data_IF_422483876973
#
_entry.id   IF_422483876973
#
_cell.length_a   1.000
_cell.length_b   1.000
_cell.length_c   1.000
_cell.angle_alpha   90.00
_cell.angle_beta   90.00
_cell.angle_gamma   90.00
#
_symmetry.space_group_name_H-M   'P 1'
#
loop_
_entity.id
_entity.type
_entity.pdbx_description
1 polymer ?
#
# COMPACT_ATOMS: atom_id res chain seq x y z
N UNK A 1 -7.80 27.53 2.75
CA UNK A 1 -6.21 27.47 3.02
C UNK A 1 -5.55 27.80 4.16
N UNK A 2 -4.53 26.45 3.89
CA UNK A 2 -3.52 26.29 5.10
C UNK A 2 -2.21 26.31 4.40
N UNK A 3 -1.37 27.34 5.24
CA UNK A 3 0.45 27.48 4.76
C UNK A 3 1.12 28.04 5.81
N UNK A 4 2.23 27.89 5.84
CA UNK A 4 3.40 28.23 6.69
C UNK A 4 3.14 27.63 7.88
N UNK A 5 2.70 26.42 8.22
CA UNK A 5 2.67 25.58 9.15
C UNK A 5 3.34 24.53 9.37
N UNK A 6 3.19 23.65 10.51
CA UNK A 6 3.76 22.23 10.31
C UNK A 6 3.22 21.42 9.68
N UNK A 7 1.66 20.86 9.57
CA UNK A 7 0.59 20.33 9.10
C UNK A 7 -0.55 21.30 8.49
N UNK A 8 -0.77 21.43 7.58
CA UNK A 8 -1.91 22.16 6.69
C UNK A 8 -3.03 21.70 7.56
N UNK A 9 -4.15 21.02 6.78
CA UNK A 9 -5.01 20.50 7.23
C UNK A 9 -5.06 19.43 8.18
N UNK A 10 -5.50 19.04 9.23
CA UNK A 10 -5.73 17.95 10.26
C UNK A 10 -6.81 17.38 10.50
N UNK A 11 -6.96 15.72 10.39
CA UNK A 11 -8.26 15.54 10.39
C UNK A 11 -8.01 13.77 11.17
N UNK A 12 -6.70 14.00 11.63
CA UNK A 12 -6.58 12.55 12.49
C UNK A 12 -6.94 12.49 14.23
N UNK A 13 -6.22 13.82 14.83
CA UNK A 13 -6.26 14.11 16.00
C UNK A 13 -7.60 14.26 17.01
N UNK A 14 -8.18 13.36 17.72
CA UNK A 14 -9.42 13.30 17.97
C UNK A 14 -9.25 13.76 19.82
N UNK A 15 -10.15 14.65 20.27
CA UNK A 15 -9.96 14.88 21.72
C UNK A 15 -10.41 13.87 22.55
N UNK A 16 -10.20 13.31 23.88
CA UNK A 16 -11.01 12.31 24.65
C UNK A 16 -11.64 12.79 25.00
N UNK A 17 -12.37 12.18 26.07
CA UNK A 17 -13.38 12.77 27.14
C UNK A 17 -12.50 13.07 28.51
N UNK A 18 -11.70 12.72 28.76
CA UNK A 18 -10.68 13.28 29.69
C UNK A 18 -9.61 14.44 29.58
N UNK A 19 -9.94 14.69 28.17
CA UNK A 19 -8.96 15.98 27.58
C UNK A 19 -7.77 15.99 27.03
N UNK A 20 -7.42 14.88 26.99
CA UNK A 20 -6.40 14.33 26.52
C UNK A 20 -6.39 13.84 25.08
N UNK A 21 -5.30 14.10 23.84
CA UNK A 21 -4.83 13.64 22.30
C UNK A 21 -5.42 12.17 22.52
N UNK A 22 -5.84 11.50 21.57
CA UNK A 22 -6.27 10.34 21.09
C UNK A 22 -5.75 10.24 19.58
N UNK A 23 -5.19 9.14 19.15
CA UNK A 23 -4.62 8.91 18.04
C UNK A 23 -5.75 8.18 17.35
N UNK A 24 -6.63 7.04 17.83
CA UNK A 24 -7.60 6.54 16.93
C UNK A 24 -9.11 6.55 18.14
N UNK A 25 -10.27 6.83 17.25
CA UNK A 25 -11.05 7.17 18.49
C UNK A 25 -12.35 7.62 17.36
N UNK A 26 -11.99 8.78 16.70
CA UNK A 26 -13.02 9.35 15.36
C UNK A 26 -12.50 8.29 14.05
N UNK A 27 -13.65 8.19 13.39
CA UNK A 27 -13.13 7.27 12.12
C UNK A 27 -13.32 8.84 11.19
N UNK A 28 -13.87 9.57 12.15
CA UNK A 28 -14.54 10.83 10.73
C UNK A 28 -15.37 10.65 9.54
N UNK A 29 -15.91 9.36 9.76
CA UNK A 29 -16.90 9.49 8.77
C UNK A 29 -18.34 10.02 8.80
N UNK A 30 -18.70 10.71 7.98
CA UNK A 30 -20.16 11.42 8.11
C UNK A 30 -20.49 10.21 8.26
N UNK A 31 -22.11 10.21 9.03
CA UNK A 31 -22.99 9.13 8.97
C UNK A 31 -24.70 9.47 8.85
N UNK A 32 -25.45 8.80 8.43
CA UNK A 32 -26.71 9.29 7.71
C UNK A 32 -27.15 9.67 9.18
N UNK A 33 -27.36 8.65 10.21
CA UNK A 33 -27.96 9.53 11.36
C UNK A 33 -27.05 9.36 12.87
N UNK A 34 -26.03 10.27 12.96
CA UNK A 34 -24.61 10.38 13.59
C UNK A 34 -24.90 9.79 14.65
N UNK A 35 -26.73 9.47 15.76
CA UNK A 35 -26.93 8.75 16.71
C UNK A 35 -26.59 7.37 16.86
N UNK A 36 -27.02 6.61 15.71
CA UNK A 36 -26.39 5.31 15.19
C UNK A 36 -25.24 4.97 14.74
N UNK A 37 -24.07 4.80 15.44
CA UNK A 37 -23.02 3.68 14.65
C UNK A 37 -22.81 3.09 13.39
N UNK A 38 -23.96 2.26 13.59
CA UNK A 38 -24.49 1.27 12.20
C UNK A 38 -25.12 1.89 10.59
N UNK A 39 -25.73 3.39 10.92
CA UNK A 39 -26.35 3.88 10.08
C UNK A 39 -25.89 4.09 8.47
N UNK A 40 -26.39 4.30 7.38
CA UNK A 40 -25.70 4.25 6.48
C UNK A 40 -24.19 5.43 6.55
N UNK A 41 -22.80 4.59 6.02
CA UNK A 41 -21.66 6.32 5.92
C UNK A 41 -21.75 6.94 4.63
N UNK A 42 -21.67 7.86 4.67
CA UNK A 42 -22.04 9.25 4.12
C UNK A 42 -20.31 9.80 3.50
N UNK A 43 -20.81 10.05 2.36
CA UNK A 43 -19.54 10.52 1.71
C UNK A 43 -19.24 11.86 1.69
N UNK A 44 -18.22 12.41 2.70
CA UNK A 44 -17.46 13.66 2.80
C UNK A 44 -16.98 14.44 2.29
N UNK A 45 -17.40 15.50 1.11
CA UNK A 45 -16.83 16.19 0.02
C UNK A 45 -15.94 16.65 0.72
N UNK A 46 -14.64 17.52 0.40
CA UNK A 46 -13.82 17.93 0.60
C UNK A 46 -12.69 18.65 -0.74
N UNK A 47 -14.22 20.02 -0.99
CA UNK A 47 -13.58 20.99 -2.17
C UNK A 47 -12.96 21.94 -2.00
N UNK A 48 -11.60 22.18 -2.80
CA UNK A 48 -11.17 23.77 -3.23
C UNK A 48 -10.02 24.00 -2.30
N UNK A 49 -9.70 23.01 -1.20
CA UNK A 49 -8.33 23.12 -0.28
C UNK A 49 -7.44 23.63 -1.10
N UNK A 50 -6.78 23.79 -0.57
CA UNK A 50 -5.41 24.54 -1.47
C UNK A 50 -4.14 24.94 -0.17
N UNK A 51 -3.39 24.35 -0.07
CA UNK A 51 -2.45 24.36 0.65
C UNK A 51 -1.00 24.45 0.38
N UNK A 52 0.01 24.93 0.89
CA UNK A 52 1.40 25.33 0.30
C UNK A 52 1.95 25.67 1.51
N UNK A 53 3.72 25.27 1.30
CA UNK A 53 4.62 25.65 2.08
C UNK A 53 4.47 25.29 3.39
N UNK A 54 3.97 24.06 4.13
CA UNK A 54 3.74 23.41 4.97
C UNK A 54 5.17 22.44 5.35
N UNK A 55 6.14 22.55 6.50
CA UNK A 55 7.11 21.74 6.62
C UNK A 55 6.49 20.31 7.05
N UNK A 56 5.76 19.62 7.11
CA UNK A 56 5.37 18.89 6.96
C UNK A 56 4.41 18.17 5.96
N UNK A 57 3.17 17.74 6.35
CA UNK A 57 2.10 17.95 5.23
C UNK A 57 0.87 18.97 4.99
N UNK A 58 0.71 18.60 3.49
CA UNK A 58 -0.09 19.53 3.32
C UNK A 58 -1.84 19.29 4.22
N UNK A 59 -2.08 17.68 3.73
CA UNK A 59 -3.16 17.08 4.24
C UNK A 59 -2.82 16.45 5.39
N UNK A 60 -2.90 15.94 6.34
CA UNK A 60 -2.64 14.54 7.22
C UNK A 60 -4.30 14.13 7.88
N UNK A 61 -5.14 13.56 7.04
CA UNK A 61 -6.21 12.94 7.45
C UNK A 61 -6.74 11.54 8.25
N UNK A 62 -7.84 11.41 8.65
CA UNK A 62 -8.04 9.92 9.05
C UNK A 62 -9.66 9.99 8.46
N UNK A 63 -9.86 8.98 8.02
CA UNK A 63 -11.28 8.56 7.91
C UNK A 63 -11.54 7.57 6.54
N UNK A 64 -13.15 7.79 6.00
CA UNK A 64 -13.62 6.51 5.59
C UNK A 64 -14.34 7.38 4.43
N UNK A 65 -14.42 6.98 3.23
CA UNK A 65 -15.74 7.68 1.98
C UNK A 65 -15.53 9.49 2.14
N UNK A 66 -14.15 9.51 2.31
CA UNK A 66 -13.90 10.95 2.32
C UNK A 66 -13.01 11.15 0.15
N UNK A 67 -14.06 12.43 0.24
CA UNK A 67 -13.76 12.88 -1.43
C UNK A 67 -13.31 14.43 -1.32
N UNK A 68 -11.73 14.19 -1.65
CA UNK A 68 -11.51 15.63 -2.01
C UNK A 68 -10.84 15.80 -3.59
N UNK A 69 -11.53 16.72 -3.43
CA UNK A 69 -11.47 17.76 -4.82
C UNK A 69 -11.07 18.81 -5.30
N UNK A 70 -10.49 18.91 -6.37
CA UNK A 70 -9.93 20.15 -7.00
C UNK A 70 -8.96 20.90 -5.94
N UNK A 71 -8.59 20.03 -5.23
CA UNK A 71 -7.26 20.16 -3.90
C UNK A 71 -6.04 20.75 -5.10
N UNK A 72 -5.15 21.55 -4.01
CA UNK A 72 -4.08 21.75 -4.79
C UNK A 72 -2.93 22.41 -3.57
N UNK A 73 -2.22 21.87 -4.10
CA UNK A 73 -1.04 21.56 -3.30
C UNK A 73 0.83 21.73 -3.22
N UNK A 74 1.19 22.44 -2.67
CA UNK A 74 2.86 23.48 -3.28
C UNK A 74 3.45 23.20 -2.45
N UNK A 75 4.86 23.19 -2.60
CA UNK A 75 5.74 23.11 -1.80
C UNK A 75 5.88 22.30 -0.68
N UNK A 76 5.29 21.79 0.08
CA UNK A 76 5.16 20.79 1.23
C UNK A 76 5.29 19.82 0.95
N UNK A 77 6.51 19.55 2.12
CA UNK A 77 7.07 17.82 2.50
C UNK A 77 6.54 16.81 1.78
N UNK A 78 5.28 16.68 2.12
CA UNK A 78 4.51 15.60 1.88
C UNK A 78 3.06 16.03 1.53
N UNK A 79 2.18 16.41 0.52
CA UNK A 79 1.41 17.00 -0.08
C UNK A 79 -0.20 16.28 0.41
N UNK A 80 -0.28 15.11 0.50
CA UNK A 80 -1.25 14.18 1.04
C UNK A 80 -1.28 13.03 1.69
N UNK A 81 -1.49 12.71 3.24
CA UNK A 81 -1.71 12.02 3.65
C UNK A 81 -2.49 11.31 3.96
N UNK A 82 -3.63 10.42 4.11
CA UNK A 82 -4.84 9.92 4.77
C UNK A 82 -4.80 8.52 5.03
N UNK A 83 -5.48 8.31 6.20
CA UNK A 83 -5.47 6.84 7.14
C UNK A 83 -7.20 6.81 6.70
N UNK A 84 -7.35 5.16 6.98
CA UNK A 84 -8.70 4.74 6.78
C UNK A 84 -9.17 5.14 8.28
N UNK A 85 -10.15 5.69 8.74
CA UNK A 85 -11.33 5.71 10.02
C UNK A 85 -11.31 3.90 10.70
N UNK A 86 -11.38 3.47 9.31
CA UNK A 86 -11.92 2.02 9.40
C UNK A 86 -12.12 1.25 8.00
N UNK A 87 -12.49 -0.12 8.43
CA UNK A 87 -12.69 -1.01 6.99
C UNK A 87 -13.83 -1.76 6.97
N UNK A 88 -14.18 -2.00 5.67
CA UNK A 88 -15.47 -2.27 5.24
C UNK A 88 -15.80 -1.25 4.20
N UNK A 89 -15.60 0.14 4.27
CA UNK A 89 -16.36 0.82 2.83
C UNK A 89 -15.14 1.03 1.85
N UNK A 90 -15.59 1.07 0.96
CA UNK A 90 -15.77 1.02 -0.71
C UNK A 90 -14.16 1.66 -1.16
N UNK A 91 -13.91 2.90 0.13
CA UNK A 91 -12.43 3.64 0.02
C UNK A 91 -12.60 4.37 1.42
N UNK A 92 -11.21 4.56 2.17
CA UNK A 92 -10.93 5.36 2.84
C UNK A 92 -11.00 6.92 2.52
N UNK A 93 -10.59 6.96 0.90
CA UNK A 93 -10.16 8.30 0.79
C UNK A 93 -10.05 8.31 -1.06
N UNK A 94 -10.33 9.17 -1.68
CA UNK A 94 -10.33 9.57 -3.00
C UNK A 94 -9.91 11.11 -3.46
N UNK A 95 -8.78 11.67 -3.99
CA UNK A 95 -8.56 12.09 -4.31
C UNK A 95 -8.71 12.66 -5.95
N UNK A 96 -9.43 13.56 -6.32
CA UNK A 96 -10.06 13.88 -7.61
C UNK A 96 -9.72 15.26 -8.12
N UNK A 97 -9.80 15.42 -10.07
CA UNK A 97 -9.01 16.73 -10.54
C UNK A 97 -8.70 17.45 -9.64
N UNK A 98 -6.92 17.52 -9.71
CA UNK A 98 -6.21 17.34 -8.29
C UNK A 98 -4.97 18.81 -9.11
N UNK A 99 -4.09 19.25 -8.53
CA UNK A 99 -2.93 20.07 -8.69
C UNK A 99 -2.00 19.53 -7.54
N UNK A 100 -1.06 18.58 -7.60
CA UNK A 100 -0.17 18.99 -6.43
C UNK A 100 1.30 19.43 -7.21
N UNK A 101 1.89 20.23 -6.80
CA UNK A 101 3.63 20.65 -7.33
C UNK A 101 4.29 20.74 -6.36
N UNK A 102 5.42 20.10 -6.51
CA UNK A 102 6.70 19.73 -5.68
C UNK A 102 7.65 20.41 -5.39
N UNK A 103 7.86 22.11 -6.35
CA UNK A 103 8.38 23.22 -6.79
C UNK A 103 8.08 24.39 -7.30
N UNK A 104 7.09 25.29 -6.24
CA UNK A 104 6.73 26.65 -7.29
C UNK A 104 7.89 27.90 -7.39
N UNK A 105 7.44 28.51 -8.46
CA UNK A 105 8.63 29.61 -8.69
C UNK A 105 8.24 30.70 -7.25
N UNK A 106 8.03 30.45 -5.69
CA UNK A 106 8.15 31.18 -5.07
C UNK A 106 8.99 30.54 -4.31
N UNK A 107 10.13 31.03 -4.36
CA UNK A 107 11.48 30.24 -3.35
C UNK A 107 11.39 30.44 -1.92
N UNK A 108 10.49 31.47 -1.27
CA UNK A 108 10.31 31.34 0.20
C UNK A 108 11.39 32.55 0.29
N UNK A 109 11.16 32.27 1.89
CA UNK A 109 12.79 33.22 2.56
C UNK A 109 13.79 32.58 2.80
N UNK A 110 15.08 31.87 1.77
CA UNK A 110 15.73 31.20 2.41
C UNK A 110 16.42 31.86 4.01
N UNK A 111 16.71 31.13 5.13
CA UNK A 111 17.40 31.16 6.20
C UNK A 111 18.70 30.77 6.14
N UNK A 112 18.44 29.02 6.41
CA UNK A 112 19.99 28.13 6.32
C UNK A 112 20.58 28.11 5.51
N UNK A 113 22.10 27.81 6.06
CA UNK A 113 23.09 27.53 4.71
C UNK A 113 22.72 26.57 3.32
N UNK A 114 21.88 25.56 3.85
CA UNK A 114 21.27 24.43 2.79
C UNK A 114 20.27 25.33 2.04
N UNK A 115 18.98 25.89 2.40
CA UNK A 115 18.18 26.77 1.80
C UNK A 115 18.94 28.03 0.96
N UNK A 116 20.02 28.91 1.48
CA UNK A 116 21.02 29.96 0.98
C UNK A 116 21.51 29.05 -0.68
N UNK A 117 21.99 28.13 -0.23
CA UNK A 117 22.80 27.37 -0.94
C UNK A 117 21.93 26.55 -2.13
N UNK A 118 20.76 26.17 -2.03
CA UNK A 118 19.53 25.85 -2.40
C UNK A 118 18.99 26.55 -3.43
N UNK A 119 19.18 28.05 -3.07
CA UNK A 119 18.49 28.80 -3.51
C UNK A 119 16.83 29.14 -3.11
N UNK A 120 16.27 28.68 -2.14
CA UNK A 120 14.87 27.97 -1.80
C UNK A 120 14.45 28.18 -0.53
N UNK A 121 13.71 28.12 0.17
CA UNK A 121 13.21 27.34 1.55
C UNK A 121 13.21 26.08 1.15
N UNK A 122 13.26 25.00 1.90
CA UNK A 122 13.26 23.82 2.14
C UNK A 122 12.04 23.18 2.88
N UNK A 123 10.93 22.05 2.00
CA UNK A 123 10.02 21.89 3.74
C UNK A 123 10.35 21.50 4.58
N UNK A 124 11.66 20.67 4.77
CA UNK A 124 12.05 20.30 6.21
C UNK A 124 13.93 21.04 6.26
N UNK A 125 13.33 22.46 6.57
CA UNK A 125 15.00 22.87 6.92
C UNK A 125 16.00 21.94 8.08
N UNK A 126 15.45 21.32 8.96
CA UNK A 126 16.11 19.91 9.70
C UNK A 126 16.54 18.58 8.79
N UNK A 127 16.02 18.35 7.97
CA UNK A 127 16.05 17.40 6.64
C UNK A 127 16.19 17.61 5.72
N UNK A 128 17.25 18.82 5.03
CA UNK A 128 16.96 18.86 3.68
C UNK A 128 17.16 18.07 2.50
N UNK A 129 17.72 16.49 3.19
CA UNK A 129 17.65 15.92 2.51
C UNK A 129 16.25 14.86 2.12
N UNK A 130 15.71 15.04 2.98
CA UNK A 130 14.08 14.41 2.83
C UNK A 130 13.58 14.37 1.64
N UNK A 131 13.15 13.23 1.23
CA UNK A 131 12.83 12.82 -0.14
C UNK A 131 11.25 13.46 -0.19
N UNK A 132 11.09 14.70 -0.42
CA UNK A 132 9.63 14.99 -0.70
C UNK A 132 8.53 14.37 -1.50
N UNK A 133 7.26 14.39 -1.27
CA UNK A 133 6.33 13.74 -2.17
C UNK A 133 5.11 14.41 -2.66
N UNK A 134 4.05 14.29 -3.23
CA UNK A 134 2.88 14.88 -3.61
C UNK A 134 2.00 13.95 -3.02
N UNK A 135 1.99 12.56 -3.25
CA UNK A 135 0.88 11.96 -2.65
C UNK A 135 1.61 10.82 -1.74
N UNK A 136 0.64 10.04 -0.81
CA UNK A 136 1.16 8.95 -0.23
C UNK A 136 -0.05 7.69 0.48
N UNK A 137 0.41 6.40 -0.13
CA UNK A 137 -0.32 5.64 0.29
C UNK A 137 -0.19 5.23 1.73
N UNK A 138 -1.51 5.22 2.49
CA UNK A 138 -1.11 5.05 3.78
C UNK A 138 -2.18 4.08 4.65
N UNK A 139 -2.56 3.32 5.23
CA UNK A 139 -3.67 2.63 5.71
C UNK A 139 -5.03 2.57 4.94
N UNK A 140 -4.90 1.19 4.38
CA UNK A 140 -6.24 0.63 3.46
C UNK A 140 -6.66 1.33 1.86
N UNK A 141 -7.43 1.79 1.85
CA UNK A 141 -8.16 1.99 0.35
C UNK A 141 -8.08 2.64 -0.19
N UNK A 142 -7.66 3.51 -0.98
CA UNK A 142 -7.73 4.76 -1.41
C UNK A 142 -7.34 4.58 -2.74
N UNK A 143 -7.66 6.21 -3.56
CA UNK A 143 -7.67 6.31 -5.36
C UNK A 143 -7.18 7.95 -5.62
N UNK A 144 -6.24 7.90 -6.84
CA UNK A 144 -6.38 9.35 -7.11
C UNK A 144 -6.44 9.64 -8.54
N UNK A 145 -7.50 10.17 -9.07
CA UNK A 145 -7.97 10.34 -10.28
C UNK A 145 -8.05 11.50 -10.85
N UNK A 146 -7.66 11.82 -12.65
CA UNK A 146 -7.35 12.80 -12.77
C UNK A 146 -6.60 14.19 -11.83
N UNK A 147 -5.49 13.59 -11.45
CA UNK A 147 -4.35 14.33 -10.72
C UNK A 147 -3.21 14.83 -11.66
N UNK A 148 -2.81 16.13 -11.51
CA UNK A 148 -1.64 16.58 -12.25
C UNK A 148 -0.55 17.18 -11.43
N UNK A 149 0.78 16.12 -11.65
CA UNK A 149 1.96 16.34 -10.72
C UNK A 149 3.27 16.95 -11.60
N UNK A 150 3.64 17.99 -10.87
CA UNK A 150 4.49 19.27 -11.50
C UNK A 150 5.63 19.27 -10.60
N UNK A 151 7.04 19.43 -11.36
CA UNK A 151 8.48 20.15 -10.46
C UNK A 151 8.16 18.69 -9.49
N UNK A 152 8.09 17.83 -9.64
CA UNK A 152 8.80 16.45 -8.69
C UNK A 152 9.85 16.35 -9.11
N UNK A 153 10.90 17.17 -9.59
CA UNK A 153 12.49 17.10 -9.81
C UNK A 153 13.71 16.83 -8.58
N UNK A 154 14.49 15.68 -9.09
CA UNK A 154 15.73 15.18 -8.12
C UNK A 154 16.39 16.89 -8.61
N UNK A 155 17.18 16.92 -7.14
CA UNK A 155 18.38 17.94 -7.40
C UNK A 155 19.51 17.99 -6.65
N UNK A 156 20.55 18.30 -6.85
CA UNK A 156 21.62 17.73 -5.27
C UNK A 156 21.16 17.78 -4.11
N UNK A 157 20.56 18.49 -3.52
CA UNK A 157 20.53 18.18 -1.94
C UNK A 157 18.99 16.90 -1.90
N UNK A 158 17.82 16.78 -3.13
CA UNK A 158 17.39 15.41 -2.35
C UNK A 158 17.02 14.93 -3.86
N UNK A 159 16.18 14.04 -3.67
CA UNK A 159 15.34 12.71 -4.50
C UNK A 159 14.16 12.99 -4.11
N UNK A 160 13.22 13.19 -5.02
CA UNK A 160 11.80 13.31 -5.49
C UNK A 160 10.84 12.39 -5.94
N UNK A 161 9.38 12.54 -5.82
CA UNK A 161 8.49 11.87 -6.19
C UNK A 161 7.40 12.12 -6.66
N UNK A 162 6.28 12.30 -7.42
CA UNK A 162 4.77 12.47 -7.22
C UNK A 162 3.81 11.61 -6.25
N UNK A 163 4.30 10.45 -6.38
CA UNK A 163 3.58 9.24 -5.43
C UNK A 163 4.58 8.70 -4.98
N UNK A 164 4.29 8.02 -3.76
CA UNK A 164 5.11 7.21 -2.86
C UNK A 164 4.22 6.18 -1.71
N UNK A 165 4.81 5.73 -0.75
CA UNK A 165 3.78 5.06 0.57
C UNK A 165 4.66 6.26 1.45
N UNK A 166 3.51 5.91 2.91
CA UNK A 166 4.42 6.56 3.47
C UNK A 166 5.79 6.14 4.36
N UNK A 167 6.46 7.04 4.32
CA UNK A 167 8.01 6.00 4.89
C UNK A 167 7.75 5.28 5.56
N UNK A 168 8.27 3.90 5.66
CA UNK A 168 8.42 3.31 6.49
C UNK A 168 7.18 2.79 7.25
N UNK A 169 5.96 3.06 6.65
CA UNK A 169 4.76 2.25 7.22
C UNK A 169 4.80 1.53 7.80
N UNK A 170 3.98 0.75 8.83
CA UNK A 170 4.19 -0.74 9.33
C UNK A 170 2.84 -0.80 8.88
N UNK A 171 0.78 0.13 8.55
CA UNK A 171 -0.10 0.17 8.51
C UNK A 171 -0.27 -0.11 7.46
N UNK A 172 -0.83 -1.61 6.81
CA UNK A 172 -1.08 -1.86 5.54
C UNK A 172 -1.79 -0.89 4.61
N UNK A 173 -1.38 -0.72 3.49
CA UNK A 173 -2.43 -0.25 2.54
C UNK A 173 -2.70 -1.32 1.27
N UNK A 174 -3.80 -1.20 1.07
CA UNK A 174 -4.06 -2.09 0.11
C UNK A 174 -3.81 -2.17 -1.27
N UNK A 175 -3.55 -3.40 -1.90
CA UNK A 175 -2.98 -3.46 -3.45
C UNK A 175 -3.35 -2.97 -4.53
N UNK A 176 -5.10 -2.92 -3.82
CA UNK A 176 -5.95 -2.27 -5.00
C UNK A 176 -5.92 -0.57 -4.82
N UNK A 177 -5.39 -0.04 -4.17
CA UNK A 177 -4.89 1.12 -4.18
C UNK A 177 -4.67 1.21 -5.58
N UNK A 178 -5.59 2.91 -6.19
CA UNK A 178 -5.47 3.09 -7.40
C UNK A 178 -4.98 4.18 -8.03
N UNK A 179 -4.49 4.58 -9.44
CA UNK A 179 -4.63 5.66 -9.74
C UNK A 179 -4.61 5.33 -10.89
N UNK A 180 -5.51 6.69 -12.23
CA UNK A 180 -5.92 6.78 -13.15
C UNK A 180 -5.96 8.11 -13.90
N UNK A 181 -5.89 8.39 -14.95
CA UNK A 181 -5.74 9.97 -15.85
C UNK A 181 -4.94 10.81 -15.12
N UNK A 182 -3.63 9.95 -14.64
CA UNK A 182 -2.77 11.01 -14.31
C UNK A 182 -2.04 11.89 -15.22
N UNK A 183 -1.56 13.17 -14.61
CA UNK A 183 -0.24 13.76 -15.87
C UNK A 183 0.79 13.88 -15.28
N UNK A 184 2.01 14.22 -15.59
CA UNK A 184 3.41 14.52 -15.63
C UNK A 184 3.56 15.86 -16.18
N UNK A 185 4.31 16.85 -15.30
CA UNK A 185 5.16 17.77 -16.27
C UNK A 185 6.13 18.06 -15.10
N UNK A 186 7.56 17.88 -15.67
CA UNK A 186 8.76 18.01 -15.12
C UNK A 186 8.44 17.25 -13.60
N UNK A 187 8.27 16.10 -13.80
CA UNK A 187 8.01 15.09 -12.54
C UNK A 187 8.21 13.94 -12.42
N UNK A 188 8.95 13.08 -11.31
CA UNK A 188 9.45 11.57 -11.42
C UNK A 188 7.98 11.09 -10.98
N UNK A 189 7.20 10.49 -11.40
CA UNK A 189 5.96 9.81 -10.94
C UNK A 189 6.10 9.13 -9.90
N UNK A 190 7.20 8.31 -9.32
CA UNK A 190 6.92 7.43 -8.09
C UNK A 190 8.24 7.40 -7.76
N UNK A 191 8.50 7.10 -6.70
CA UNK A 191 9.63 7.33 -5.76
C UNK A 191 9.61 6.40 -4.38
N UNK A 192 10.30 5.21 -4.41
CA UNK A 192 10.79 4.74 -3.13
C UNK A 192 12.15 5.01 -2.34
N UNK A 193 12.48 5.90 -1.82
CA UNK A 193 13.97 6.02 -1.33
C UNK A 193 14.34 4.70 -0.63
N UNK A 194 15.67 4.72 -0.36
CA UNK A 194 16.34 3.75 0.60
C UNK A 194 15.87 3.95 1.85
N UNK A 195 15.99 3.21 3.04
CA UNK A 195 15.63 3.29 4.09
C UNK A 195 16.57 3.84 4.65
N UNK A 196 16.93 4.87 5.21
CA UNK A 196 16.87 5.72 6.84
C UNK A 196 16.33 6.41 7.35
N UNK A 197 16.38 5.62 8.70
CA UNK A 197 15.33 6.01 9.54
C UNK A 197 15.75 7.68 10.29
N UNK A 198 15.79 8.25 9.38
CA UNK A 198 15.81 9.71 10.05
C UNK A 198 14.75 10.37 8.87
N UNK A 199 14.40 9.56 8.17
CA UNK A 199 13.29 9.84 7.15
C UNK A 199 11.65 9.06 7.51
N UNK A 200 12.06 8.38 8.21
CA UNK A 200 10.71 7.12 8.93
C UNK A 200 9.84 7.92 9.66
N UNK A 201 8.64 7.93 9.12
CA UNK A 201 7.59 8.54 9.71
C UNK A 201 7.32 7.42 11.08
N UNK A 202 6.81 6.14 10.43
CA UNK A 202 6.82 5.14 11.55
C UNK A 202 7.97 3.93 11.31
N UNK A 203 8.66 3.23 12.01
CA UNK A 203 9.85 2.48 12.39
C UNK A 203 9.55 1.21 13.01
N UNK A 204 7.78 1.10 13.28
CA UNK A 204 7.65 0.04 14.15
C UNK A 204 7.67 -1.25 13.28
N UNK A 205 7.22 -1.95 14.35
CA UNK A 205 6.52 -3.76 13.11
C UNK A 205 8.03 -3.78 11.72
N UNK A 206 8.76 -3.82 12.03
CA UNK A 206 9.78 -3.60 10.80
C UNK A 206 9.38 -3.02 9.91
N UNK A 207 8.28 -2.70 9.89
CA UNK A 207 7.58 -1.67 8.53
C UNK A 207 7.54 -2.29 7.22
N UNK A 208 6.75 -3.64 7.71
CA UNK A 208 6.41 -4.82 6.68
C UNK A 208 5.76 -3.92 5.35
N UNK A 209 4.44 -2.74 5.65
CA UNK A 209 3.51 -2.23 4.79
C UNK A 209 4.27 -1.10 3.49
N UNK A 210 5.45 -0.95 3.75
CA UNK A 210 6.30 -0.07 3.02
C UNK A 210 7.15 -0.91 2.51
N UNK A 211 7.88 -1.98 2.96
CA UNK A 211 8.84 -2.98 2.30
C UNK A 211 7.87 -4.03 1.34
N UNK A 212 6.45 -3.52 1.70
CA UNK A 212 5.34 -4.40 0.27
C UNK A 212 4.67 -3.38 -0.27
N UNK A 213 5.11 -2.38 -0.59
CA UNK A 213 4.49 -1.62 -1.11
C UNK A 213 4.08 -1.70 -2.99
N UNK A 214 3.17 -1.42 -3.06
CA UNK A 214 2.22 -1.87 -4.40
C UNK A 214 1.28 -0.91 -4.25
N UNK A 215 1.04 -0.62 -5.64
CA UNK A 215 -0.47 -0.07 -5.66
C UNK A 215 -0.58 -0.34 -7.59
N UNK A 216 -1.95 0.27 -7.84
CA UNK A 216 -2.87 -0.30 -9.16
C UNK A 216 -2.60 1.45 -10.04
N UNK A 217 -2.08 1.24 -11.45
CA UNK A 217 -2.05 1.95 -12.49
C UNK A 217 -3.25 1.45 -13.71
N UNK A 218 -4.44 2.04 -12.96
CA UNK A 218 -6.04 1.21 -13.56
C UNK A 218 -5.40 1.62 -15.24
N UNK A 219 -5.10 2.67 -15.91
CA UNK A 219 -5.38 2.66 -17.14
C UNK A 219 -3.99 3.22 -18.01
N UNK A 220 -2.59 3.11 -16.82
CA UNK A 220 -1.16 2.71 -18.11
C UNK A 220 -0.99 4.41 -17.90
N UNK A 221 -1.25 5.47 -17.08
CA UNK A 221 -1.15 6.76 -16.87
C UNK A 221 0.42 7.19 -16.32
N UNK A 222 0.60 6.44 -15.92
CA UNK A 222 2.23 6.34 -15.41
C UNK A 222 3.22 5.40 -16.29
N UNK A 223 2.79 5.73 -17.54
CA UNK A 223 3.62 5.53 -18.71
C UNK A 223 3.77 4.24 -19.77
N UNK A 224 3.25 3.05 -18.96
CA UNK A 224 3.29 1.94 -19.83
C UNK A 224 2.07 1.83 -20.83
N UNK A 225 1.60 2.70 -20.95
CA UNK A 225 -0.34 2.94 -21.71
C UNK A 225 -0.94 1.66 -21.70
N UNK A 226 -0.56 0.97 -20.88
CA UNK A 226 -1.92 0.01 -20.47
C UNK A 226 -1.93 -0.17 -18.63
N UNK A 227 -3.12 -1.30 -18.11
CA UNK A 227 -2.89 -1.05 -17.02
C UNK A 227 -1.22 -1.70 -16.41
N UNK A 228 -1.44 -1.81 -15.17
CA UNK A 228 -0.13 -2.27 -14.30
C UNK A 228 -0.04 -1.87 -12.78
N UNK A 229 0.43 -2.28 -12.19
CA UNK A 229 0.91 -2.74 -10.93
C UNK A 229 2.47 -1.91 -10.90
N UNK A 230 2.60 -1.00 -10.02
CA UNK A 230 3.49 -0.48 -9.48
C UNK A 230 4.26 -0.95 -8.06
N UNK A 231 5.10 -2.00 -8.18
CA UNK A 231 5.83 -2.51 -7.14
C UNK A 231 7.37 -2.34 -6.88
N UNK A 232 7.34 -1.71 -5.17
CA UNK A 232 8.72 -1.62 -5.00
C UNK A 232 9.61 -2.41 -5.53
N UNK A 233 10.93 -1.89 -5.90
CA UNK A 233 11.97 -2.94 -6.33
C UNK A 233 13.28 -1.85 -6.12
N UNK A 234 13.51 -1.69 -5.15
CA UNK A 234 15.04 -1.25 -4.93
C UNK A 234 15.79 -1.51 -4.48
N UNK A 235 16.50 -2.84 -4.66
CA UNK A 235 17.40 -3.55 -4.39
C UNK A 235 17.60 -4.66 -3.12
N UNK A 236 16.90 -4.39 -2.05
CA UNK A 236 16.69 -4.51 -1.21
C UNK A 236 15.51 -5.48 -0.62
N UNK A 237 14.52 -4.25 -1.16
CA UNK A 237 12.71 -5.46 -0.27
C UNK A 237 12.06 -5.60 -1.96
N UNK A 238 13.07 -5.94 -2.66
CA UNK A 238 12.48 -6.76 -3.94
C UNK A 238 10.96 -7.66 -3.66
N UNK A 239 10.13 -7.59 -4.68
CA UNK A 239 9.40 -8.71 -4.23
C UNK A 239 9.05 -9.64 -5.24
N UNK A 240 8.30 -10.74 -4.63
CA UNK A 240 8.66 -12.62 -5.33
C UNK A 240 7.63 -11.57 -6.52
N UNK A 241 6.78 -10.96 -6.06
CA UNK A 241 5.62 -10.82 -7.11
C UNK A 241 6.36 -10.24 -8.93
N UNK A 242 7.28 -9.54 -8.93
CA UNK A 242 8.53 -8.98 -10.05
C UNK A 242 8.99 -9.99 -10.59
N UNK A 243 9.26 -9.74 -12.04
CA UNK A 243 9.75 -11.00 -13.14
C UNK A 243 9.94 -9.72 -14.14
N UNK A 244 11.66 -10.38 -14.79
CA UNK A 244 11.83 -9.24 -16.47
C UNK A 244 10.85 -9.66 -17.57
N UNK A 245 10.18 -10.94 -16.87
CA UNK A 245 8.96 -11.13 -18.45
C UNK A 245 7.82 -10.14 -18.82
N UNK A 246 7.35 -10.04 -17.37
CA UNK A 246 5.91 -9.06 -17.23
C UNK A 246 6.07 -8.12 -16.41
N UNK A 247 7.38 -7.32 -16.03
CA UNK A 247 7.59 -6.26 -15.47
C UNK A 247 8.92 -5.24 -16.29
N UNK A 248 8.49 -3.93 -16.14
CA UNK A 248 9.66 -2.86 -17.00
C UNK A 248 10.35 -2.40 -15.32
N UNK A 249 11.41 -2.52 -15.33
CA UNK A 249 12.18 -1.96 -14.27
C UNK A 249 12.50 -0.19 -14.12
N UNK A 250 12.18 0.67 -13.24
CA UNK A 250 12.28 1.55 -13.60
C UNK A 250 13.20 1.92 -12.34
N UNK A 251 14.59 2.27 -12.46
CA UNK A 251 15.59 1.99 -11.74
C UNK A 251 16.04 3.25 -10.83
N UNK A 252 15.13 4.47 -11.60
CA UNK A 252 14.99 6.02 -10.71
C UNK A 252 14.37 5.91 -10.13
N UNK A 253 13.42 4.74 -10.44
CA UNK A 253 11.80 4.66 -8.86
C UNK A 253 12.06 4.13 -7.87
N UNK A 254 13.24 3.26 -8.46
CA UNK A 254 13.01 2.28 -6.86
C UNK A 254 11.90 1.21 -7.05
N UNK A 255 11.22 0.95 -8.91
CA UNK A 255 9.88 0.76 -8.42
C UNK A 255 9.98 -0.24 -9.81
N UNK A 256 9.04 -1.39 -9.97
CA UNK A 256 9.15 -2.36 -11.38
C UNK A 256 7.58 -1.83 -11.84
N UNK A 257 7.10 -1.30 -12.57
CA UNK A 257 5.94 -1.86 -13.27
C UNK A 257 5.51 -3.19 -14.32
N UNK A 258 4.64 -3.49 -13.47
CA UNK A 258 3.93 -4.99 -13.52
C UNK A 258 2.75 -5.06 -14.07
N UNK A 259 2.81 -6.06 -15.68
CA UNK A 259 1.34 -6.03 -16.11
C UNK A 259 0.75 -7.73 -16.05
N UNK A 260 -0.75 -7.79 -15.87
CA UNK A 260 -1.39 -8.80 -15.13
C UNK A 260 -1.90 -8.16 -13.38
N UNK A 261 -2.29 -9.05 -13.49
CA UNK A 261 -2.71 -8.85 -11.52
C UNK A 261 -1.81 -9.24 -10.24
N UNK A 262 -1.75 -8.42 -9.05
CA UNK A 262 -0.85 -8.07 -8.52
C UNK A 262 -1.58 -8.35 -7.24
N UNK A 263 -1.87 -9.48 -6.44
CA UNK A 263 -2.83 -9.24 -5.14
C UNK A 263 -1.80 -9.53 -3.56
N UNK A 264 -2.26 -10.01 -3.05
CA UNK A 264 -1.37 -10.48 -1.37
C UNK A 264 -1.61 -12.14 -1.12
N UNK A 265 -0.17 -12.69 -0.89
CA UNK A 265 -0.96 -13.59 -0.16
C UNK A 265 -0.26 -13.69 1.36
N UNK A 266 -1.09 -13.79 2.47
CA UNK A 266 -1.11 -14.44 3.74
C UNK A 266 -0.67 -16.11 4.74
N UNK A 267 0.20 -15.91 6.00
CA UNK A 267 0.03 -17.18 5.75
C UNK A 267 -0.67 -17.48 7.20
N UNK A 268 -0.82 -16.29 7.90
CA UNK A 268 -1.50 -16.41 9.63
C UNK A 268 -2.82 -15.38 9.53
N UNK A 269 -3.99 -16.22 8.87
CA UNK A 269 -5.38 -15.68 9.49
C UNK A 269 -6.13 -14.16 8.78
N UNK A 270 -5.08 -13.91 7.73
CA UNK A 270 -5.50 -13.03 6.71
C UNK A 270 -4.94 -11.19 6.83
N UNK A 271 -4.17 -11.60 8.34
CA UNK A 271 -3.40 -10.08 8.88
C UNK A 271 -2.08 -9.92 8.74
N UNK A 272 -2.22 -10.60 7.46
CA UNK A 272 -0.32 -10.82 7.53
C UNK A 272 0.58 -9.48 6.90
N UNK A 273 -0.15 -8.42 6.55
CA UNK A 273 0.59 -7.58 5.85
C UNK A 273 0.07 -5.81 7.04
N UNK A 274 -0.23 -6.08 8.24
CA UNK A 274 -0.47 -5.54 8.96
C UNK A 274 -1.65 -4.75 9.08
N UNK A 275 -2.94 -4.74 8.41
CA UNK A 275 -3.90 -4.49 8.66
C UNK A 275 -4.39 -4.49 10.44
N UNK A 276 -4.24 -3.20 10.74
CA UNK A 276 -5.12 -3.62 12.50
C UNK A 276 -4.56 -2.44 12.90
N UNK A 277 -5.45 -1.91 13.90
CA UNK A 277 -5.75 -0.44 14.55
C UNK A 277 -4.46 -0.84 16.48
N UNK A 278 -3.90 0.78 16.41
CA UNK A 278 -3.30 0.11 17.65
C UNK A 278 -4.26 1.06 18.64
N UNK A 279 -5.54 0.13 18.63
CA UNK A 279 -6.57 0.46 19.42
C UNK A 279 -7.76 -0.42 19.91
N UNK A 280 -7.77 -1.44 20.66
CA UNK A 280 -8.46 -2.07 20.88
C UNK A 280 -8.09 -3.75 21.39
N UNK A 281 -7.21 -3.72 22.52
CA UNK A 281 -7.10 -5.22 23.00
C UNK A 281 -6.31 -5.88 22.37
N UNK A 282 -5.18 -5.99 22.25
CA UNK A 282 -3.85 -7.23 22.61
C UNK A 282 -4.02 -7.58 21.37
N UNK A 283 -4.13 -7.55 19.92
CA UNK A 283 -3.81 -8.55 18.83
C UNK A 283 -2.30 -7.44 18.26
N UNK A 284 -1.37 -7.67 18.33
CA UNK A 284 -0.33 -6.86 17.61
C UNK A 284 -0.31 -6.89 15.63
N UNK A 285 0.72 -6.38 15.00
CA UNK A 285 0.25 -6.76 13.66
C UNK A 285 0.54 -7.87 12.98
N UNK A 286 -0.25 -9.06 13.19
CA UNK A 286 -0.50 -10.48 13.17
C UNK A 286 0.69 -11.42 12.93
N UNK A 287 1.90 -10.63 14.23
CA UNK A 287 3.22 -11.47 14.11
C UNK A 287 3.47 -12.30 14.89
N UNK A 288 3.16 -13.27 14.80
CA UNK A 288 3.63 -14.48 15.70
C UNK A 288 5.10 -14.60 15.58
N UNK A 289 5.77 -14.20 16.17
CA UNK A 289 7.66 -14.50 15.98
C UNK A 289 7.79 -16.10 16.45
N UNK A 290 6.82 -16.59 17.00
CA UNK A 290 7.20 -18.02 17.72
C UNK A 290 7.03 -19.22 16.30
N UNK A 291 6.10 -18.70 15.52
CA UNK A 291 5.73 -19.62 14.36
C UNK A 291 6.99 -19.47 12.98
N UNK A 292 7.70 -20.50 12.16
CA UNK A 292 8.53 -20.87 11.41
C UNK A 292 8.52 -20.06 10.24
N UNK A 293 9.37 -19.71 9.38
CA UNK A 293 9.09 -19.06 8.30
C UNK A 293 8.66 -19.20 7.13
N UNK A 294 7.63 -19.26 6.45
CA UNK A 294 7.40 -19.84 4.92
C UNK A 294 8.29 -18.86 3.90
N UNK A 295 8.88 -20.46 3.15
CA UNK A 295 9.92 -19.61 1.67
C UNK A 295 9.35 -19.93 0.92
N UNK A 296 8.99 -18.70 0.23
CA UNK A 296 8.53 -18.95 -1.55
C UNK A 296 9.91 -18.40 -2.20
N UNK A 297 9.45 -19.79 -3.29
CA UNK A 297 10.43 -19.91 -4.12
C UNK A 297 9.84 -20.04 -5.64
N UNK A 298 10.48 -19.05 -6.69
CA UNK A 298 9.94 -18.79 -7.63
C UNK A 298 11.11 -18.46 -9.36
N UNK A 299 11.49 -19.26 -9.87
CA UNK A 299 12.57 -19.18 -10.59
C UNK A 299 14.00 -19.10 -10.45
N UNK A 300 14.05 -19.79 -8.77
CA UNK A 300 15.47 -19.46 -8.88
C UNK A 300 15.48 -18.43 -7.44
N UNK A 301 14.48 -17.40 -7.27
CA UNK A 301 14.42 -16.34 -6.58
C UNK A 301 13.77 -16.64 -5.42
N UNK A 302 14.03 -16.82 -4.13
CA UNK A 302 13.53 -17.01 -2.93
C UNK A 302 13.00 -15.51 -1.95
N UNK A 303 12.31 -15.84 -1.30
CA UNK A 303 12.11 -14.65 0.33
C UNK A 303 11.47 -15.90 1.03
N UNK A 304 11.98 -15.02 2.35
CA UNK A 304 11.43 -15.61 3.64
C UNK A 304 10.25 -14.83 4.13
N UNK A 305 8.89 -15.38 4.20
CA UNK A 305 8.17 -14.43 4.52
C UNK A 305 7.59 -15.16 5.69
N UNK A 306 7.69 -14.09 7.29
CA UNK A 306 7.08 -14.06 8.18
C UNK A 306 5.47 -14.01 8.53
N UNK A 307 4.82 -13.21 7.58
CA UNK A 307 3.36 -13.16 7.89
C UNK A 307 3.02 -13.10 6.59
N UNK A 308 3.34 -12.10 5.48
CA UNK A 308 2.12 -12.04 3.96
C UNK A 308 3.57 -11.00 3.00
N UNK A 309 3.10 -11.43 1.90
CA UNK A 309 3.69 -10.56 0.77
C UNK A 309 2.61 -10.79 -0.32
N UNK A 310 3.61 -9.65 -1.29
CA UNK A 310 2.71 -9.44 -2.85
C UNK A 310 2.86 -10.57 -3.76
N UNK A 311 1.67 -11.51 -4.49
CA UNK A 311 2.18 -12.26 -5.50
C UNK A 311 1.58 -11.87 -6.75
N UNK A 312 2.18 -12.40 -7.67
CA UNK A 312 1.35 -11.99 -9.20
C UNK A 312 0.56 -13.16 -9.09
N UNK A 313 -0.55 -12.86 -10.34
CA UNK A 313 -1.63 -14.06 -10.56
C UNK A 313 -0.69 -15.14 -12.05
N UNK A 314 -1.35 -15.94 -11.73
CA UNK A 314 -1.17 -16.74 -12.83
C UNK A 314 0.26 -17.66 -12.78
N UNK A 315 0.45 -17.98 -11.24
CA UNK A 315 1.92 -18.33 -10.90
C UNK A 315 1.92 -19.23 -10.15
N UNK A 316 2.66 -20.18 -10.58
CA UNK A 316 3.07 -21.33 -9.31
C UNK A 316 4.46 -20.87 -8.68
N UNK A 317 4.55 -21.35 -7.36
CA UNK A 317 5.43 -21.19 -6.56
C UNK A 317 5.58 -22.24 -5.71
N UNK A 318 6.98 -22.27 -5.06
CA UNK A 318 6.86 -23.79 -4.62
C UNK A 318 6.97 -23.00 -3.07
N UNK A 319 6.70 -23.64 -2.23
CA UNK A 319 6.29 -23.30 -0.66
C UNK A 319 7.46 -24.33 0.45
N UNK A 320 8.45 -24.03 0.82
CA UNK A 320 9.20 -24.55 2.20
C UNK A 320 9.12 -24.07 3.71
N UNK A 321 8.62 -24.92 4.54
CA UNK A 321 8.27 -24.19 6.13
C UNK A 321 8.62 -25.73 6.66
N UNK A 322 8.91 -24.87 8.35
CA UNK A 322 9.00 -26.36 8.94
C UNK A 322 7.59 -26.23 9.90
N UNK A 323 6.85 -25.21 9.86
CA UNK A 323 5.29 -25.61 10.00
C UNK A 323 4.54 -27.31 9.59
N UNK A 324 3.80 -27.51 10.48
CA UNK A 324 3.10 -28.93 10.84
C UNK A 324 1.57 -28.11 10.06
N UNK A 325 1.18 -27.10 10.11
CA UNK A 325 0.08 -26.42 9.55
C UNK A 325 0.02 -25.27 9.48
N UNK A 326 -0.57 -24.84 8.04
CA UNK A 326 -0.40 -23.57 7.68
C UNK A 326 -1.98 -23.42 6.79
N UNK A 327 -2.17 -21.38 7.45
CA UNK A 327 -3.47 -21.34 6.53
C UNK A 327 -2.60 -20.82 5.50
N UNK A 328 -3.24 -20.84 4.41
CA UNK A 328 -2.69 -19.99 2.78
C UNK A 328 -4.08 -18.74 2.31
N UNK A 329 -4.01 -17.78 2.03
CA UNK A 329 -4.93 -17.17 2.17
C UNK A 329 -4.49 -16.04 0.70
N UNK A 330 -4.74 -16.02 0.10
CA UNK A 330 -4.84 -15.13 -1.38
C UNK A 330 -5.94 -13.99 -1.45
N UNK A 331 -5.65 -13.08 -1.18
CA UNK A 331 -6.83 -11.67 -1.24
C UNK A 331 -6.33 -10.79 -2.60
N UNK A 332 -6.99 -9.57 -3.07
CA UNK A 332 -6.97 -8.63 -3.30
C UNK A 332 -6.68 -8.75 -5.05
N UNK A 333 -6.99 -9.88 -5.20
CA UNK A 333 -6.82 -10.42 -6.70
C UNK A 333 -8.00 -10.02 -7.47
N UNK A 334 -8.18 -9.81 -8.14
CA UNK A 334 -8.97 -10.26 -9.77
C UNK A 334 -9.34 -11.54 -9.94
N UNK A 335 -11.02 -11.54 -10.23
CA UNK A 335 -11.95 -12.56 -10.36
C UNK A 335 -11.18 -13.66 -10.95
N UNK A 336 -11.25 -15.10 -10.67
CA UNK A 336 -10.61 -15.24 -11.67
C UNK A 336 -8.97 -15.77 -11.73
N UNK A 337 -8.72 -15.01 -11.12
CA UNK A 337 -7.14 -15.10 -10.67
C UNK A 337 -6.42 -16.26 -9.91
N UNK A 338 -5.92 -16.80 -10.38
CA UNK A 338 -5.33 -17.60 -9.69
C UNK A 338 -3.81 -17.86 -9.14
N UNK A 339 -2.97 -18.60 -8.35
CA UNK A 339 -2.05 -19.21 -7.58
C UNK A 339 -1.89 -20.55 -7.50
N UNK A 340 -1.27 -21.42 -7.53
CA UNK A 340 -0.30 -22.85 -7.56
C UNK A 340 0.47 -22.98 -6.36
N UNK A 341 0.50 -23.94 -5.25
CA UNK A 341 1.43 -24.08 -4.60
C UNK A 341 2.04 -25.56 -4.89
N UNK A 342 3.05 -25.40 -4.54
CA UNK A 342 3.94 -26.83 -4.22
C UNK A 342 4.17 -26.73 -2.98
N UNK A 343 3.77 -27.36 -2.12
CA UNK A 343 4.56 -27.66 -0.44
C UNK A 343 4.55 -28.82 -0.13
N UNK A 344 5.80 -29.25 -0.21
CA UNK A 344 6.38 -30.97 0.25
C UNK A 344 6.46 -31.28 1.46
N UNK A 345 5.83 -32.22 1.83
CA UNK A 345 5.20 -33.12 3.06
C UNK A 345 4.24 -32.46 3.75
N UNK A 346 3.44 -31.33 2.65
CA UNK A 346 2.19 -31.66 3.35
C UNK A 346 1.11 -32.57 2.52
N UNK A 347 -0.12 -33.07 2.70
CA UNK A 347 -0.79 -34.65 2.57
C UNK A 347 -2.44 -33.92 2.84
N UNK A 348 -2.85 -33.18 3.59
CA UNK A 348 -4.16 -32.45 3.75
C UNK A 348 -4.57 -31.27 3.40
N UNK A 349 -6.07 -30.86 2.56
CA UNK A 349 -6.51 -29.24 2.69
C UNK A 349 -7.76 -29.82 3.72
N UNK A 350 -8.67 -28.49 4.08
CA UNK A 350 -9.57 -28.71 4.94
C UNK A 350 -10.52 -28.38 3.35
N UNK A 351 -10.41 -27.88 1.96
CA UNK A 351 -11.43 -27.00 1.85
C UNK A 351 -10.81 -27.58 0.40
N UNK A 352 -11.81 -27.02 -0.43
CA UNK A 352 -10.83 -26.91 -2.18
C UNK A 352 -11.38 -28.15 -2.78
N UNK A 353 -12.01 -28.73 -3.78
CA UNK A 353 -12.02 -29.69 -4.49
C UNK A 353 -10.70 -30.75 -5.07
N UNK A 354 -10.74 -31.93 -4.30
CA UNK A 354 -9.52 -32.54 -4.69
C UNK A 354 -9.81 -33.10 -6.28
N UNK A 355 -8.79 -33.14 -7.14
CA UNK A 355 -8.67 -33.29 -8.25
C UNK A 355 -7.61 -34.48 -8.37
N UNK A 356 -7.91 -35.46 -9.85
CA UNK A 356 -6.82 -36.92 -9.78
C UNK A 356 -5.35 -36.15 -10.57
N UNK A 357 -4.89 -35.19 -10.45
CA UNK A 357 -3.10 -34.88 -11.16
C UNK A 357 -3.23 -33.62 -11.08
N UNK A 358 -1.88 -33.50 -11.29
CA UNK A 358 -1.63 -31.92 -11.10
C UNK A 358 -2.12 -31.23 -12.78
N UNK A 359 -2.00 -32.29 -14.20
CA UNK A 359 -2.50 -31.32 -14.81
C UNK A 359 -4.02 -30.93 -15.10
N UNK A 360 -4.89 -31.61 -14.56
CA UNK A 360 -6.35 -31.34 -13.66
C UNK A 360 -5.89 -30.20 -12.80
N UNK A 361 -5.49 -30.51 -12.17
CA UNK A 361 -5.31 -28.73 -11.46
C UNK A 361 -4.87 -27.63 -11.97
N UNK A 362 -4.01 -27.50 -12.64
CA UNK A 362 -3.67 -26.55 -13.26
C UNK A 362 -4.94 -25.66 -14.73
N UNK A 363 -5.92 -26.78 -14.88
CA UNK A 363 -6.63 -26.43 -15.95
C UNK A 363 -8.21 -26.03 -14.77
N UNK A 364 -8.34 -26.26 -13.30
CA UNK A 364 -9.76 -25.94 -13.03
C UNK A 364 -9.49 -24.72 -12.62
N UNK A 365 -11.13 -24.45 -12.98
CA UNK A 365 -11.69 -23.20 -12.39
C UNK A 365 -11.39 -22.63 -10.96
N UNK A 366 -12.12 -23.52 -10.32
CA UNK A 366 -12.05 -23.68 -8.89
C UNK A 366 -10.98 -23.81 -7.90
N UNK A 367 -11.20 -23.51 -6.86
CA UNK A 367 -10.12 -23.71 -5.66
C UNK A 367 -9.89 -25.38 -5.30
N UNK A 368 -8.80 -25.58 -5.92
CA UNK A 368 -8.90 -26.81 -5.86
C UNK A 368 -7.22 -27.60 -5.60
N UNK A 369 -7.26 -28.85 -4.92
CA UNK A 369 -5.99 -29.54 -4.40
C UNK A 369 -5.71 -30.67 -5.31
N UNK A 370 -4.13 -31.16 -5.46
CA UNK A 370 -3.99 -32.72 -6.16
C UNK A 370 -3.23 -33.24 -5.13
N UNK A 371 -3.01 -34.15 -4.45
CA UNK A 371 -2.25 -34.82 -3.20
C UNK A 371 -1.28 -36.28 -3.92
N UNK A 372 -0.39 -35.49 -4.35
CA UNK A 372 0.53 -36.39 -4.68
C UNK A 372 1.61 -36.68 -3.68
N UNK A 373 2.16 -38.30 -3.55
CA UNK A 373 2.89 -39.09 -2.57
C UNK A 373 3.54 -37.91 -1.01
N UNK A 374 4.00 -37.32 -1.30
CA UNK A 374 4.81 -36.48 -0.35
C UNK A 374 4.49 -35.39 -0.53
N UNK A 375 3.74 -34.69 -1.65
CA UNK A 375 3.50 -33.45 -1.94
C UNK A 375 1.69 -32.90 -2.29
N UNK A 376 2.01 -31.29 -1.37
CA UNK A 376 0.44 -31.02 -1.72
C UNK A 376 0.56 -30.53 -2.49
N UNK A 377 -0.39 -30.52 -3.97
CA UNK A 377 -0.57 -29.36 -4.51
C UNK A 377 -1.52 -28.56 -4.59
N UNK A 378 -2.18 -27.16 -3.74
CA UNK A 378 -2.64 -26.24 -3.78
C UNK A 378 -3.41 -25.22 -4.71
N UNK A 379 -4.18 -25.04 -5.39
CA UNK A 379 -4.61 -24.23 -6.53
C UNK A 379 -5.36 -22.94 -5.74
N UNK A 380 -5.16 -21.87 -5.63
CA UNK A 380 -6.23 -20.68 -4.74
C UNK A 380 -6.62 -20.21 -6.05
N UNK A 381 -7.93 -20.01 -6.39
CA UNK A 381 -8.95 -18.99 -7.01
C UNK A 381 -9.47 -17.97 -6.41
N UNK A 382 -9.13 -16.57 -6.94
CA UNK A 382 -9.72 -15.40 -6.15
C UNK A 382 -11.31 -15.24 -6.80
N UNK A 383 -12.52 -15.40 -5.87
CA UNK A 383 -13.17 -14.47 -5.93
C UNK A 383 -13.75 -13.60 -6.68
N UNK A 384 -12.48 -12.81 -6.49
CA UNK A 384 -12.75 -11.05 -6.76
C UNK A 384 -13.01 -9.85 -5.76
N UNK A 385 -13.43 -10.89 -4.82
CA UNK A 385 -13.82 -9.87 -2.95
C UNK A 385 -12.62 -9.51 -2.74
N UNK A 386 -12.52 -8.31 -2.97
CA UNK A 386 -11.15 -7.53 -2.48
C UNK A 386 -10.78 -7.24 -0.91
N UNK A 387 -12.07 -7.66 -0.35
CA UNK A 387 -12.67 -7.18 1.09
C UNK A 387 -12.67 -5.69 1.67
N UNK A 388 -12.85 -4.94 0.31
CA UNK A 388 -12.50 -3.49 0.33
C UNK A 388 -11.69 -3.18 1.04
N UNK A 389 -10.06 -3.57 0.66
CA UNK A 389 -8.87 -3.22 0.62
C UNK A 389 -8.73 -3.87 2.18
N UNK A 390 -9.63 -4.38 3.36
CA UNK A 390 -9.36 -4.92 4.03
C UNK A 390 -8.78 -6.28 4.22
N UNK A 391 -8.46 -7.12 5.89
CA UNK A 391 -7.85 -8.24 5.83
C UNK A 391 -9.13 -9.32 5.26
N UNK A 392 -9.87 -8.88 4.96
CA UNK A 392 -11.52 -9.43 4.82
C UNK A 392 -11.18 -10.08 2.98
N UNK A 393 -12.66 -10.66 2.61
CA UNK A 393 -12.42 -11.63 1.34
C UNK A 393 -11.77 -12.32 1.01
N UNK A 394 -11.21 -12.28 -0.51
CA UNK A 394 -10.04 -13.02 -0.98
C UNK A 394 -10.49 -15.13 -0.87
N UNK A 395 -9.68 -16.32 -0.84
CA UNK A 395 -9.96 -17.11 -1.07
C UNK A 395 -8.83 -17.93 0.31
N UNK A 396 -9.30 -18.27 1.33
CA UNK A 396 -8.89 -19.50 2.63
C UNK A 396 -8.57 -20.72 1.85
N UNK A 397 -7.46 -21.52 2.42
CA UNK A 397 -7.64 -23.01 2.59
C UNK A 397 -6.31 -23.08 3.82
N UNK A 398 -6.85 -24.46 4.74
CA UNK A 398 -5.91 -24.71 5.75
C UNK A 398 -5.32 -26.15 4.58
N UNK A 399 -4.08 -26.15 4.83
CA UNK A 399 -3.08 -27.35 4.95
C UNK A 399 -2.49 -27.78 5.79
N UNK A 400 -2.32 -29.02 6.09
CA UNK A 400 -1.33 -29.82 7.29
C UNK A 400 -0.66 -31.33 6.30
N UNK A 401 0.48 -31.73 7.42
CA UNK A 401 0.75 -32.86 7.43
C UNK A 401 0.39 -33.91 7.00
#
# INVERSE_FOLDING_TARGET
VAHSSYDGFMFDRNFNVDNTFGVTGSSHTGLADPADPRSEGLVSVFEDLTTYKNRNGGIWGRGSLHLFRNVKFADNAIGFTHAAGGSGYAYSSQVVDSLFVGETDNIGNPETPEEIAYGRSLPKPALPDFPIRGYEWYDYRHDVVNTKFVNYEDNATRKTGAISHLLYTSFGASSNNGVEKLSFENAKPVYYPPMERKWGNDNNAGSLAYKTAVFRDRDGSLGLGKPSFVVIHDGVNDSIAVDRESCEFKSDWKAALCTGDVGRMSFVNGKGLAFGALGGGGGGFGIDASLPPVILSRAGYEISIPVGTNIRANTEFKVTTERTEMELHAIEMDEGAWVVLEIPGFTKADSGQQVDSLAALRIAEDTSYYQAEDTLWVKLVSPGDSGRGGHSGGVMMNVSR
#
